data_IF_230281765608
#
_entry.id   IF_230281765608
#
_cell.length_a   1.000
_cell.length_b   1.000
_cell.length_c   1.000
_cell.angle_alpha   90.00
_cell.angle_beta   90.00
_cell.angle_gamma   90.00
#
_symmetry.space_group_name_H-M   'P 1'
#
loop_
_entity.id
_entity.type
_entity.pdbx_description
1 polymer ?
#
# COMPACT_ATOMS: atom_id res chain seq x y z
N UNK A 1 20.70 -35.15 -39.19
CA UNK A 1 19.61 -35.01 -38.50
C UNK A 1 19.42 -33.72 -39.00
N UNK A 2 18.58 -33.06 -39.51
CA UNK A 2 18.07 -31.62 -39.81
C UNK A 2 18.33 -30.45 -39.11
N UNK A 3 18.88 -29.31 -39.78
CA UNK A 3 18.68 -28.37 -39.30
C UNK A 3 17.30 -27.51 -40.36
N UNK A 4 16.40 -26.85 -39.75
CA UNK A 4 15.28 -26.60 -40.15
C UNK A 4 14.21 -26.07 -38.85
N UNK A 5 13.63 -24.69 -38.55
CA UNK A 5 13.58 -23.58 -40.02
C UNK A 5 13.50 -22.63 -38.76
N UNK A 6 14.26 -21.44 -38.41
CA UNK A 6 13.92 -20.00 -37.96
C UNK A 6 12.80 -19.44 -38.43
N UNK A 7 11.82 -18.93 -38.56
CA UNK A 7 10.54 -18.25 -39.14
C UNK A 7 10.88 -16.88 -38.07
N UNK A 8 11.02 -15.84 -39.09
CA UNK A 8 11.41 -14.54 -38.39
C UNK A 8 10.26 -13.79 -38.08
N UNK A 9 10.77 -12.98 -36.76
CA UNK A 9 9.80 -11.68 -36.40
C UNK A 9 10.17 -10.36 -36.87
N UNK A 10 9.77 -9.97 -37.97
CA UNK A 10 10.20 -8.64 -38.01
C UNK A 10 10.14 -7.29 -36.95
N UNK A 11 10.99 -6.72 -36.60
CA UNK A 11 10.14 -6.00 -35.46
C UNK A 11 10.51 -4.48 -36.03
N UNK A 12 9.20 -3.87 -36.05
CA UNK A 12 9.48 -2.76 -36.78
C UNK A 12 9.26 -1.71 -35.96
N UNK A 13 10.75 -0.29 -36.23
CA UNK A 13 11.73 0.34 -34.96
C UNK A 13 10.59 1.43 -34.55
N UNK A 14 9.53 1.34 -34.74
CA UNK A 14 8.73 2.87 -34.48
C UNK A 14 7.01 2.08 -33.10
N UNK A 15 7.37 2.03 -32.21
CA UNK A 15 6.07 1.56 -30.78
C UNK A 15 4.61 2.52 -31.39
N UNK A 16 4.39 3.18 -32.35
CA UNK A 16 3.13 3.44 -32.17
C UNK A 16 2.44 2.09 -32.77
N UNK A 17 1.97 1.79 -31.47
CA UNK A 17 0.61 1.15 -31.68
C UNK A 17 -0.82 2.41 -32.38
N UNK A 18 -0.82 1.42 -34.09
CA UNK A 18 -2.40 2.21 -34.65
C UNK A 18 -2.88 0.96 -34.61
N UNK A 19 -4.39 1.30 -34.13
CA UNK A 19 -5.27 0.10 -33.98
C UNK A 19 -6.04 -0.06 -35.24
N UNK A 20 -5.50 -1.52 -36.05
CA UNK A 20 -6.43 -2.10 -37.03
C UNK A 20 -7.99 -2.24 -36.68
N UNK A 21 -8.25 -0.97 -37.33
CA UNK A 21 -10.00 -0.69 -37.72
C UNK A 21 -10.62 -1.85 -39.05
N UNK A 22 -10.53 -3.15 -38.07
CA UNK A 22 -11.70 -4.46 -38.82
C UNK A 22 -12.93 -4.04 -39.02
N UNK A 23 -13.60 -3.09 -39.79
CA UNK A 23 -14.87 -3.90 -40.50
C UNK A 23 -15.76 -4.01 -39.85
N UNK A 24 -16.41 -2.42 -39.00
CA UNK A 24 -18.12 -2.71 -38.90
C UNK A 24 -18.95 -1.63 -39.58
N UNK A 25 -19.46 -2.39 -40.78
CA UNK A 25 -20.42 -1.45 -41.62
C UNK A 25 -21.79 -1.39 -40.74
N UNK A 26 -22.11 -0.37 -39.75
CA UNK A 26 -23.22 -0.38 -39.33
C UNK A 26 -24.13 0.20 -40.41
N UNK A 27 -24.88 -0.25 -40.95
CA UNK A 27 -25.58 0.25 -42.18
C UNK A 27 -26.76 0.64 -41.30
N UNK A 28 -26.88 2.28 -40.96
CA UNK A 28 -28.03 3.13 -40.78
C UNK A 28 -29.26 3.21 -41.97
N UNK A 29 -29.78 2.51 -42.35
CA UNK A 29 -31.12 2.88 -43.33
C UNK A 29 -32.58 2.10 -42.89
N UNK A 30 -33.34 2.52 -42.06
CA UNK A 30 -34.51 2.24 -42.28
C UNK A 30 -35.22 2.79 -41.28
N UNK A 31 -36.40 3.66 -42.10
CA UNK A 31 -37.64 4.29 -41.35
C UNK A 31 -38.01 4.90 -42.71
N UNK A 32 -39.03 4.56 -43.30
CA UNK A 32 -40.28 5.07 -44.07
C UNK A 32 -40.57 6.07 -44.99
N UNK A 33 -41.07 5.74 -46.34
CA UNK A 33 -42.36 6.35 -47.15
C UNK A 33 -43.04 5.35 -47.56
N UNK A 34 -43.63 4.41 -47.04
CA UNK A 34 -45.02 3.87 -47.47
C UNK A 34 -46.23 4.80 -47.23
N UNK A 35 -47.08 5.42 -48.33
CA UNK A 35 -48.39 5.50 -48.23
C UNK A 35 -48.95 6.93 -49.26
N UNK A 36 -49.63 6.04 -50.26
CA UNK A 36 -50.14 6.10 -50.69
C UNK A 36 -51.00 7.45 -51.31
N UNK A 37 -50.27 7.58 -52.70
CA UNK A 37 -51.59 8.75 -53.53
C UNK A 37 -52.89 7.77 -54.07
N UNK A 38 -53.85 8.30 -53.26
CA UNK A 38 -55.00 7.59 -53.76
C UNK A 38 -55.72 8.78 -54.69
N UNK A 39 -55.97 7.94 -56.11
CA UNK A 39 -56.74 8.76 -57.14
C UNK A 39 -57.75 7.77 -56.84
N UNK A 40 -59.16 8.46 -57.01
CA UNK A 40 -60.28 8.47 -57.05
C UNK A 40 -60.89 9.57 -58.11
N UNK A 41 -61.12 9.93 -58.97
CA UNK A 41 -62.34 8.77 -60.22
C UNK A 41 -63.25 9.45 -59.77
N UNK A 42 -64.04 9.99 -61.31
CA UNK A 42 -65.91 10.19 -61.98
C UNK A 42 -66.47 11.12 -61.21
N UNK A 43 -66.85 11.70 -62.41
CA UNK A 43 -68.51 12.26 -62.79
C UNK A 43 -68.46 13.56 -61.45
N UNK A 44 -69.72 14.36 -62.57
CA UNK A 44 -70.41 14.07 -62.99
C UNK A 44 -71.06 15.35 -63.94
N UNK A 45 -71.65 15.34 -65.31
CA UNK A 45 -72.78 15.97 -66.02
C UNK A 45 -72.87 17.31 -65.53
N UNK A 46 -73.40 18.20 -66.36
CA UNK A 46 -74.60 18.53 -67.19
C UNK A 46 -75.68 19.47 -66.11
N UNK A 47 -75.55 20.75 -66.18
CA UNK A 47 -76.67 21.60 -66.65
C UNK A 47 -77.31 22.30 -65.99
N UNK A 48 -77.54 23.74 -66.59
CA UNK A 48 -78.82 24.84 -66.97
C UNK A 48 -77.98 25.22 -65.59
N UNK A 49 -77.65 27.01 -66.13
CA UNK A 49 -78.07 28.09 -65.80
C UNK A 49 -78.57 28.87 -66.99
N UNK A 50 -79.93 29.52 -66.98
CA UNK A 50 -80.37 30.86 -67.39
C UNK A 50 -81.03 31.06 -66.15
N UNK A 51 -80.71 32.85 -66.32
CA UNK A 51 -82.12 33.45 -65.29
C UNK A 51 -81.05 33.77 -64.01
N UNK A 52 -80.41 34.77 -63.99
CA UNK A 52 -80.53 36.30 -63.54
C UNK A 52 -81.56 35.83 -62.04
N UNK A 53 -81.07 36.30 -60.69
CA UNK A 53 -81.57 36.86 -59.58
C UNK A 53 -80.68 35.96 -58.33
N UNK A 54 -79.38 36.66 -58.32
CA UNK A 54 -78.36 36.23 -56.97
C UNK A 54 -77.20 36.96 -56.95
N UNK A 55 -77.23 38.33 -57.05
CA UNK A 55 -76.20 38.86 -56.91
C UNK A 55 -75.50 39.86 -55.73
N UNK A 56 -76.69 39.78 -54.68
CA UNK A 56 -76.33 40.04 -53.12
C UNK A 56 -75.93 38.96 -52.12
N UNK A 57 -76.57 37.52 -52.64
CA UNK A 57 -75.95 36.62 -52.05
C UNK A 57 -74.33 35.50 -52.14
N UNK A 58 -73.57 36.01 -53.15
CA UNK A 58 -72.72 35.06 -53.43
C UNK A 58 -71.51 36.34 -52.99
N UNK A 59 -71.79 37.66 -52.71
CA UNK A 59 -70.60 38.69 -52.02
C UNK A 59 -70.10 38.43 -50.53
N UNK A 60 -71.48 37.60 -50.02
CA UNK A 60 -71.26 37.55 -48.47
C UNK A 60 -70.39 36.26 -48.09
N UNK A 61 -70.81 35.12 -49.39
CA UNK A 61 -70.27 33.62 -48.98
C UNK A 61 -69.01 33.68 -49.18
N UNK A 62 -68.22 34.57 -50.21
CA UNK A 62 -67.33 34.28 -50.61
C UNK A 62 -65.95 34.91 -49.53
N UNK A 63 -66.52 35.75 -49.05
CA UNK A 63 -65.87 36.29 -48.07
C UNK A 63 -65.76 35.85 -46.61
N UNK A 64 -67.11 34.56 -46.23
CA UNK A 64 -66.91 33.64 -44.92
C UNK A 64 -65.83 32.70 -45.26
N UNK A 65 -66.28 32.16 -46.44
CA UNK A 65 -65.48 31.12 -47.00
C UNK A 65 -63.84 31.83 -46.84
N UNK A 66 -63.50 32.57 -47.27
CA UNK A 66 -61.96 33.56 -46.89
C UNK A 66 -61.78 33.38 -45.88
N UNK A 67 -62.64 34.00 -44.47
CA UNK A 67 -62.57 34.00 -43.19
C UNK A 67 -62.42 32.46 -42.22
N UNK A 68 -63.25 31.69 -42.91
CA UNK A 68 -63.05 30.18 -42.42
C UNK A 68 -61.73 29.37 -43.05
N UNK A 69 -60.85 29.82 -44.01
CA UNK A 69 -60.04 29.28 -44.85
C UNK A 69 -58.45 29.54 -44.10
N UNK A 70 -58.83 31.26 -43.83
CA UNK A 70 -58.03 31.87 -42.72
C UNK A 70 -57.63 31.56 -41.67
N UNK A 71 -58.94 30.83 -40.94
CA UNK A 71 -58.91 30.07 -39.60
C UNK A 71 -58.47 28.55 -39.22
N UNK A 72 -58.97 28.04 -40.34
CA UNK A 72 -58.20 26.89 -40.64
C UNK A 72 -56.51 26.82 -40.85
N UNK A 73 -55.96 27.81 -41.51
CA UNK A 73 -54.78 27.76 -41.73
C UNK A 73 -54.31 28.40 -40.44
N UNK A 74 -54.55 29.44 -39.15
CA UNK A 74 -53.99 29.63 -38.24
C UNK A 74 -53.93 28.52 -37.15
N UNK A 75 -55.30 27.68 -37.66
CA UNK A 75 -55.26 26.26 -36.57
C UNK A 75 -53.93 25.31 -36.70
N UNK A 76 -53.72 25.11 -38.13
CA UNK A 76 -52.46 24.24 -38.71
C UNK A 76 -51.37 24.90 -38.24
N UNK A 77 -51.47 26.07 -38.33
CA UNK A 77 -49.99 27.17 -37.56
C UNK A 77 -50.10 27.03 -36.23
N UNK A 78 -50.74 27.16 -35.32
CA UNK A 78 -50.63 26.56 -33.91
C UNK A 78 -49.95 25.30 -33.78
N UNK A 79 -50.69 24.84 -34.39
CA UNK A 79 -50.33 23.28 -34.33
C UNK A 79 -49.00 22.82 -34.67
N UNK A 80 -48.17 23.26 -35.75
CA UNK A 80 -46.91 23.02 -36.25
C UNK A 80 -46.56 24.15 -35.30
N UNK A 81 -46.36 25.39 -35.02
CA UNK A 81 -45.67 25.69 -33.98
C UNK A 81 -45.73 25.12 -32.40
N UNK A 82 -46.59 24.10 -32.13
CA UNK A 82 -46.39 23.67 -30.90
C UNK A 82 -45.51 22.24 -31.61
N UNK A 83 -45.32 21.39 -32.37
CA UNK A 83 -44.30 21.03 -32.91
C UNK A 83 -43.38 20.92 -32.86
N UNK A 84 -43.01 22.27 -33.31
CA UNK A 84 -41.64 22.76 -33.73
C UNK A 84 -41.20 23.00 -32.16
N UNK A 85 -42.09 23.81 -31.05
CA UNK A 85 -41.48 24.07 -29.68
C UNK A 85 -41.01 22.41 -29.35
N UNK A 86 -41.97 21.27 -29.14
CA UNK A 86 -41.51 20.22 -29.02
C UNK A 86 -40.62 19.75 -29.58
N UNK A 87 -40.15 19.80 -30.82
CA UNK A 87 -38.84 19.20 -31.70
C UNK A 87 -37.63 19.70 -31.23
N UNK A 88 -37.78 21.57 -31.15
CA UNK A 88 -36.85 22.40 -30.30
C UNK A 88 -36.67 21.79 -29.08
N UNK A 89 -37.27 21.47 -28.21
CA UNK A 89 -37.00 20.96 -26.61
C UNK A 89 -36.21 19.85 -26.70
N UNK A 90 -36.34 18.92 -27.56
CA UNK A 90 -35.98 17.60 -27.34
C UNK A 90 -34.50 17.84 -28.29
N UNK A 91 -34.53 18.90 -29.14
CA UNK A 91 -33.12 19.21 -29.55
C UNK A 91 -32.33 19.28 -28.65
N UNK A 92 -32.78 20.83 -27.77
CA UNK A 92 -32.28 21.35 -26.62
C UNK A 92 -31.61 20.29 -25.40
N UNK A 93 -32.70 19.53 -25.10
CA UNK A 93 -32.28 18.28 -24.16
C UNK A 93 -30.61 17.39 -24.51
N UNK A 94 -31.09 16.96 -25.88
CA UNK A 94 -29.99 16.08 -26.52
C UNK A 94 -28.65 16.63 -26.48
N UNK A 95 -29.14 17.86 -26.92
CA UNK A 95 -27.69 19.23 -26.94
C UNK A 95 -26.84 18.80 -25.56
N UNK A 96 -27.40 19.08 -24.47
CA UNK A 96 -27.28 19.15 -22.97
C UNK A 96 -26.68 17.30 -22.51
N UNK A 97 -27.71 16.59 -23.24
CA UNK A 97 -27.17 15.41 -22.58
C UNK A 97 -25.92 14.54 -23.83
N UNK A 98 -25.40 15.04 -24.77
CA UNK A 98 -24.08 15.06 -25.02
C UNK A 98 -23.38 15.70 -24.55
N UNK A 99 -23.35 16.90 -24.28
CA UNK A 99 -22.29 17.53 -23.63
C UNK A 99 -22.09 17.01 -22.56
N UNK A 100 -22.70 16.45 -21.57
CA UNK A 100 -22.80 15.56 -20.05
C UNK A 100 -21.96 14.09 -20.52
N UNK A 101 -22.25 13.54 -21.61
CA UNK A 101 -21.90 12.17 -21.72
C UNK A 101 -20.05 12.91 -22.38
N UNK A 102 -19.70 13.72 -23.09
CA UNK A 102 -18.91 13.94 -23.66
C UNK A 102 -17.68 14.34 -22.31
N UNK A 103 -18.04 14.89 -20.95
CA UNK A 103 -17.68 15.14 -19.91
C UNK A 103 -17.44 13.99 -19.40
N UNK A 104 -18.22 12.74 -19.28
CA UNK A 104 -18.17 11.48 -18.55
C UNK A 104 -16.71 11.07 -19.27
N UNK A 105 -17.26 11.08 -20.34
CA UNK A 105 -16.23 10.20 -21.06
C UNK A 105 -14.67 10.89 -21.35
N UNK A 106 -14.19 12.09 -21.32
CA UNK A 106 -13.75 12.41 -21.06
C UNK A 106 -12.44 11.99 -19.35
N UNK A 107 -13.34 12.28 -18.88
CA UNK A 107 -13.36 11.69 -17.31
C UNK A 107 -12.72 9.99 -17.36
N UNK A 108 -13.42 9.44 -18.27
CA UNK A 108 -12.86 7.67 -18.11
C UNK A 108 -11.80 7.81 -19.18
N UNK A 109 -11.89 8.44 -19.84
CA UNK A 109 -9.83 8.66 -20.83
C UNK A 109 -8.91 9.08 -19.48
N UNK A 110 -9.42 9.95 -18.66
CA UNK A 110 -8.37 10.21 -17.68
C UNK A 110 -7.95 9.42 -16.83
N UNK A 111 -8.83 8.56 -16.24
CA UNK A 111 -8.90 7.61 -15.28
C UNK A 111 -8.17 6.34 -16.10
N UNK A 112 -8.65 6.06 -17.10
CA UNK A 112 -7.82 4.84 -17.93
C UNK A 112 -6.45 5.04 -17.91
N UNK A 113 -5.89 6.58 -18.23
CA UNK A 113 -4.66 6.91 -18.66
C UNK A 113 -4.34 6.48 -17.46
N UNK A 114 -4.37 6.78 -16.52
CA UNK A 114 -3.78 7.05 -14.96
C UNK A 114 -3.73 5.80 -14.32
N UNK A 115 -4.85 5.04 -14.53
CA UNK A 115 -4.63 2.97 -14.40
C UNK A 115 -3.39 2.75 -14.89
N UNK A 116 -3.37 3.43 -16.47
CA UNK A 116 -1.88 2.32 -17.26
C UNK A 116 -0.80 2.94 -16.67
N UNK A 117 -1.04 3.87 -15.82
CA UNK A 117 0.92 4.40 -15.34
C UNK A 117 1.09 3.89 -14.06
N UNK A 118 -0.47 3.53 -13.50
CA UNK A 118 0.04 3.32 -12.00
C UNK A 118 0.35 1.67 -12.46
N UNK A 119 -0.11 0.76 -13.32
CA UNK A 119 -0.07 -0.33 -14.07
C UNK A 119 1.72 -0.55 -13.85
N UNK A 120 1.95 0.34 -14.98
CA UNK A 120 3.54 0.26 -15.55
C UNK A 120 4.49 0.36 -14.61
N UNK A 121 3.90 1.16 -13.38
CA UNK A 121 4.87 1.16 -12.35
C UNK A 121 5.10 0.48 -11.65
N UNK A 122 3.94 -0.40 -10.84
CA UNK A 122 4.00 -1.65 -10.25
C UNK A 122 4.62 -2.86 -11.00
N UNK A 123 4.47 -2.55 -12.80
CA UNK A 123 5.00 -3.67 -13.66
C UNK A 123 7.42 -3.45 -13.36
N UNK A 124 7.27 -2.31 -13.16
CA UNK A 124 8.82 -2.08 -13.01
C UNK A 124 9.10 -1.95 -11.65
N UNK A 125 8.66 -2.07 -10.67
CA UNK A 125 8.53 -2.63 -9.11
C UNK A 125 8.63 -4.06 -9.09
N UNK A 126 7.65 -4.84 -9.50
CA UNK A 126 7.60 -6.41 -9.94
C UNK A 126 9.22 -6.96 -10.43
N UNK A 127 9.72 -6.11 -11.38
CA UNK A 127 10.74 -6.39 -12.33
C UNK A 127 12.18 -6.10 -11.29
N UNK A 128 11.89 -5.02 -10.42
CA UNK A 128 13.36 -5.16 -9.84
C UNK A 128 13.19 -6.07 -8.41
N UNK A 129 12.13 -6.38 -7.83
CA UNK A 129 11.95 -7.90 -6.88
C UNK A 129 11.94 -8.90 -7.62
N UNK A 130 12.00 -9.25 -9.44
CA UNK A 130 12.67 -10.50 -9.36
C UNK A 130 14.21 -10.81 -9.61
N UNK A 131 14.66 -9.25 -10.12
CA UNK A 131 16.09 -8.95 -10.20
C UNK A 131 16.37 -9.45 -8.34
N UNK A 132 15.90 -8.80 -7.55
CA UNK A 132 16.31 -9.10 -6.09
C UNK A 132 16.51 -10.53 -5.92
N UNK A 133 15.54 -11.05 -6.40
CA UNK A 133 15.33 -12.51 -5.93
C UNK A 133 16.58 -13.37 -6.69
N UNK A 134 17.06 -12.81 -7.56
CA UNK A 134 17.64 -13.78 -8.44
C UNK A 134 19.49 -13.10 -7.77
N UNK A 135 19.57 -12.20 -7.64
CA UNK A 135 20.44 -11.88 -7.03
C UNK A 135 21.04 -12.43 -5.55
N UNK A 136 19.68 -12.70 -4.62
CA UNK A 136 19.83 -13.34 -3.47
C UNK A 136 20.07 -14.94 -3.68
N UNK A 137 19.65 -15.50 -4.65
CA UNK A 137 19.64 -16.72 -5.13
C UNK A 137 20.76 -17.12 -5.35
N UNK A 138 21.57 -15.98 -6.21
CA UNK A 138 23.12 -15.88 -6.73
C UNK A 138 24.00 -15.96 -5.67
N UNK A 139 23.86 -15.48 -4.53
CA UNK A 139 24.31 -15.21 -3.33
C UNK A 139 24.09 -16.04 -2.37
N UNK A 140 22.96 -17.04 -2.07
CA UNK A 140 22.82 -17.80 -1.25
C UNK A 140 23.50 -19.20 -2.14
N UNK A 141 23.70 -19.29 -3.23
CA UNK A 141 24.58 -20.26 -4.01
C UNK A 141 26.14 -20.19 -4.03
N UNK A 142 26.32 -19.09 -3.79
CA UNK A 142 28.13 -18.92 -3.25
C UNK A 142 28.14 -19.03 -2.00
N UNK A 143 27.34 -18.78 -1.33
CA UNK A 143 27.45 -18.89 0.57
C UNK A 143 27.44 -20.44 0.61
N UNK A 144 26.81 -21.41 -0.36
CA UNK A 144 26.84 -22.80 0.06
C UNK A 144 27.95 -23.70 -0.47
N UNK A 145 28.34 -23.15 -1.76
CA UNK A 145 29.79 -23.33 -2.29
C UNK A 145 31.10 -22.80 -1.67
N UNK A 146 30.90 -21.74 -1.02
CA UNK A 146 31.92 -21.29 -0.15
C UNK A 146 32.28 -22.10 1.40
N UNK A 147 30.84 -22.24 2.39
CA UNK A 147 30.77 -23.22 3.47
C UNK A 147 31.32 -24.36 2.75
N UNK A 148 31.31 -25.16 2.10
CA UNK A 148 31.46 -26.24 1.63
C UNK A 148 32.97 -26.49 1.37
N UNK A 149 33.52 -25.73 0.79
CA UNK A 149 35.30 -25.31 0.55
C UNK A 149 35.57 -25.12 2.05
N UNK A 150 35.17 -24.27 2.74
CA UNK A 150 35.43 -24.07 4.41
C UNK A 150 35.61 -25.70 5.23
N UNK A 151 34.65 -26.09 4.81
CA UNK A 151 34.36 -27.64 5.90
C UNK A 151 35.40 -28.90 5.09
N UNK A 152 35.73 -28.45 3.64
CA UNK A 152 36.45 -29.53 3.07
C UNK A 152 37.69 -28.97 4.07
N UNK A 153 38.21 -27.97 3.99
CA UNK A 153 39.31 -27.36 4.64
C UNK A 153 39.71 -27.77 5.53
N UNK A 154 38.51 -27.27 6.51
CA UNK A 154 38.42 -27.43 8.24
C UNK A 154 38.58 -29.40 8.36
N UNK A 155 37.88 -30.36 7.42
CA UNK A 155 38.29 -31.22 7.71
C UNK A 155 39.30 -32.10 7.22
N UNK A 156 40.49 -31.58 6.11
CA UNK A 156 41.86 -31.85 5.90
C UNK A 156 42.65 -31.59 6.72
N UNK A 157 42.51 -30.13 7.16
CA UNK A 157 43.45 -29.56 8.41
C UNK A 157 43.24 -30.16 9.64
N UNK A 158 42.08 -30.90 10.43
CA UNK A 158 41.79 -31.32 11.14
C UNK A 158 41.98 -32.71 11.24
N UNK A 159 41.65 -33.56 9.92
CA UNK A 159 41.91 -35.05 9.95
C UNK A 159 43.25 -35.08 9.64
N UNK A 160 43.87 -34.59 8.75
CA UNK A 160 45.66 -35.13 8.19
C UNK A 160 46.37 -34.31 8.56
N UNK A 161 46.60 -32.59 9.38
CA UNK A 161 47.77 -32.13 9.45
C UNK A 161 47.24 -32.26 10.82
N UNK A 162 46.62 -31.89 11.78
CA UNK A 162 46.78 -31.35 13.49
C UNK A 162 46.60 -32.90 14.25
N UNK A 163 45.69 -33.99 13.45
CA UNK A 163 45.47 -34.84 14.74
C UNK A 163 46.86 -35.57 14.95
N UNK A 164 47.13 -36.32 13.76
CA UNK A 164 48.89 -37.00 13.53
C UNK A 164 49.61 -35.87 14.18
N UNK A 165 49.70 -34.13 13.75
CA UNK A 165 50.85 -33.71 14.55
C UNK A 165 50.37 -33.75 16.08
N UNK A 166 49.10 -34.08 16.86
CA UNK A 166 49.02 -34.01 18.11
C UNK A 166 49.31 -35.26 18.98
N UNK A 167 48.85 -36.32 18.28
CA UNK A 167 49.50 -37.65 18.46
C UNK A 167 50.77 -37.31 18.55
N UNK A 168 51.95 -37.30 17.94
CA UNK A 168 52.85 -37.22 17.75
C UNK A 168 53.22 -36.16 19.26
N UNK A 169 53.20 -35.42 19.49
CA UNK A 169 53.18 -33.83 20.19
C UNK A 169 52.77 -34.93 21.20
N UNK A 170 51.96 -35.54 21.84
CA UNK A 170 51.28 -36.11 22.93
C UNK A 170 52.17 -37.32 23.39
N UNK A 171 52.43 -38.06 22.66
CA UNK A 171 53.58 -39.16 22.61
C UNK A 171 55.13 -38.41 23.42
N UNK A 172 55.86 -37.80 22.75
CA UNK A 172 56.98 -36.40 23.05
C UNK A 172 56.62 -36.38 24.47
N UNK A 173 55.65 -35.57 24.83
CA UNK A 173 55.13 -35.17 25.86
C UNK A 173 54.89 -36.55 27.04
N UNK A 174 54.43 -37.13 26.55
CA UNK A 174 54.26 -38.70 27.99
C UNK A 174 55.76 -38.89 28.04
N UNK A 175 56.71 -38.91 26.83
CA UNK A 175 57.70 -39.79 27.09
C UNK A 175 58.78 -38.69 27.73
N UNK A 176 58.42 -37.69 28.52
CA UNK A 176 59.18 -36.99 29.46
C UNK A 176 58.61 -36.57 30.78
N UNK A 177 57.38 -37.24 30.89
CA UNK A 177 56.23 -37.33 31.94
C UNK A 177 55.25 -35.84 32.13
N UNK A 178 54.99 -35.06 30.51
CA UNK A 178 54.52 -33.69 30.41
C UNK A 178 52.90 -34.46 30.40
N UNK A 179 52.18 -33.26 30.67
CA UNK A 179 50.39 -33.39 30.39
C UNK A 179 50.47 -33.50 29.12
N UNK A 180 49.09 -34.57 28.36
CA UNK A 180 48.83 -33.98 26.92
C UNK A 180 48.36 -32.72 26.82
N UNK A 181 48.53 -32.12 25.13
CA UNK A 181 47.71 -31.21 24.91
C UNK A 181 45.95 -31.19 25.15
N UNK A 182 45.20 -30.27 25.26
CA UNK A 182 43.87 -29.97 25.39
C UNK A 182 42.97 -29.74 23.96
N UNK A 183 41.75 -31.01 23.89
CA UNK A 183 41.40 -31.11 22.59
C UNK A 183 40.98 -30.00 21.91
N UNK A 184 40.83 -30.06 20.66
CA UNK A 184 40.46 -28.75 19.93
C UNK A 184 38.81 -28.40 20.31
N UNK A 185 37.94 -29.61 21.15
CA UNK A 185 37.02 -29.22 21.72
C UNK A 185 36.84 -28.48 22.70
N UNK A 186 37.79 -28.79 23.45
CA UNK A 186 37.68 -27.97 24.98
C UNK A 186 38.48 -26.50 24.74
N UNK A 187 39.36 -26.18 23.74
CA UNK A 187 39.68 -25.26 23.75
C UNK A 187 38.69 -24.25 22.88
N UNK A 188 37.92 -24.79 22.19
CA UNK A 188 36.46 -24.39 21.61
C UNK A 188 35.72 -23.69 22.81
N UNK A 189 35.30 -24.96 23.65
CA UNK A 189 34.75 -24.52 24.93
C UNK A 189 35.32 -23.11 25.79
N UNK A 190 36.33 -23.17 25.98
CA UNK A 190 37.12 -21.63 26.48
C UNK A 190 36.77 -20.91 25.61
N UNK A 191 37.07 -20.79 24.89
CA UNK A 191 36.99 -19.66 23.90
C UNK A 191 35.26 -19.07 23.57
N UNK A 192 34.61 -20.12 23.59
CA UNK A 192 33.65 -19.92 23.92
C UNK A 192 33.05 -19.10 25.14
N UNK A 193 33.53 -19.55 25.97
CA UNK A 193 32.92 -19.07 27.78
C UNK A 193 33.40 -17.41 27.62
N UNK A 194 34.89 -17.46 27.50
CA UNK A 194 35.57 -16.25 27.20
C UNK A 194 34.93 -15.33 26.61
N UNK A 195 34.22 -15.51 25.44
CA UNK A 195 33.62 -14.56 24.34
C UNK A 195 32.07 -14.21 24.78
N UNK A 196 31.52 -15.69 25.58
CA UNK A 196 29.85 -15.20 26.36
C UNK A 196 30.35 -14.39 27.85
N UNK A 197 31.69 -14.48 28.16
CA UNK A 197 31.73 -14.13 29.10
C UNK A 197 32.09 -12.03 29.10
N UNK A 198 32.61 -11.88 28.27
CA UNK A 198 33.00 -10.88 27.39
C UNK A 198 32.12 -10.32 27.04
N UNK A 199 31.06 -10.63 26.19
CA UNK A 199 29.30 -10.28 25.95
C UNK A 199 28.60 -9.85 26.63
N UNK A 200 28.86 -10.45 28.09
CA UNK A 200 28.34 -10.50 29.00
C UNK A 200 28.08 -8.76 29.85
N UNK A 201 29.60 -9.18 30.03
CA UNK A 201 30.70 -8.07 31.07
C UNK A 201 29.75 -6.46 29.63
N UNK A 202 30.27 -6.48 28.41
CA UNK A 202 29.70 -5.52 27.35
C UNK A 202 28.21 -4.88 27.93
N UNK A 203 27.80 -6.10 27.60
CA UNK A 203 25.89 -5.79 28.08
C UNK A 203 25.88 -4.95 29.39
N UNK A 204 26.38 -5.51 30.24
CA UNK A 204 26.45 -5.19 31.73
C UNK A 204 26.75 -3.95 32.01
N UNK A 205 28.03 -3.68 31.27
CA UNK A 205 28.48 -1.88 31.09
C UNK A 205 27.81 -0.84 30.59
N UNK A 206 27.15 -1.40 29.57
CA UNK A 206 25.88 -0.25 28.57
C UNK A 206 24.57 -0.58 29.58
N UNK A 207 24.12 -1.25 30.23
CA UNK A 207 22.96 -1.50 31.52
C UNK A 207 23.49 0.01 32.25
N UNK A 208 24.49 -0.85 32.93
CA UNK A 208 25.00 0.46 34.06
C UNK A 208 25.32 2.17 32.86
N UNK A 209 25.87 1.94 31.97
CA UNK A 209 25.94 3.62 31.29
C UNK A 209 24.40 4.04 31.33
N UNK A 210 23.46 3.16 31.17
CA UNK A 210 22.18 3.51 30.60
C UNK A 210 21.23 4.17 31.97
N UNK A 211 21.37 3.65 33.02
CA UNK A 211 21.33 3.69 34.18
C UNK A 211 21.53 5.03 34.92
N UNK A 212 23.05 5.16 34.98
CA UNK A 212 23.64 6.57 35.33
C UNK A 212 22.81 7.76 34.23
N UNK A 213 23.24 7.55 32.94
CA UNK A 213 22.47 8.34 32.07
C UNK A 213 20.73 9.15 32.37
N UNK A 214 20.23 7.87 32.80
CA UNK A 214 19.04 8.21 33.65
C UNK A 214 18.54 8.92 34.96
N UNK A 215 19.67 8.41 35.63
CA UNK A 215 19.58 9.11 37.01
C UNK A 215 20.20 10.60 37.23
N UNK A 216 21.00 11.09 36.23
CA UNK A 216 21.65 12.29 36.25
C UNK A 216 20.11 13.06 34.84
N UNK A 217 19.75 12.65 34.71
CA UNK A 217 18.42 13.06 33.83
C UNK A 217 17.20 13.61 35.03
N UNK A 218 17.18 12.33 36.03
CA UNK A 218 15.91 13.01 36.92
C UNK A 218 16.74 13.90 37.77
N UNK A 219 18.24 13.78 38.22
CA UNK A 219 18.20 14.91 38.55
C UNK A 219 18.54 16.68 37.98
N UNK A 220 19.13 16.80 37.16
CA UNK A 220 18.88 17.73 36.16
C UNK A 220 17.18 18.30 36.17
N UNK A 221 16.03 17.25 36.16
CA UNK A 221 15.04 18.05 35.89
C UNK A 221 14.20 18.38 37.19
N UNK A 222 15.20 17.83 38.50
CA UNK A 222 14.64 18.07 39.95
C UNK A 222 15.03 19.57 40.00
N UNK A 223 16.62 19.55 39.70
CA UNK A 223 16.77 21.24 39.84
C UNK A 223 16.36 21.89 38.92
N UNK A 224 15.98 21.82 38.24
CA UNK A 224 14.94 22.91 37.10
C UNK A 224 13.89 23.08 37.75
N UNK A 225 13.04 22.23 38.03
CA UNK A 225 11.96 22.21 39.16
C UNK A 225 12.24 23.22 40.37
N UNK A 226 13.28 23.21 40.71
CA UNK A 226 13.76 23.84 42.24
C UNK A 226 13.94 25.37 41.48
N UNK A 227 14.82 25.12 40.42
CA UNK A 227 14.86 26.78 40.05
C UNK A 227 13.59 27.44 39.55
N UNK A 228 12.61 27.10 39.04
CA UNK A 228 11.37 27.28 38.52
C UNK A 228 10.55 27.66 39.92
N UNK A 229 10.89 27.03 41.07
CA UNK A 229 9.52 27.01 42.40
C UNK A 229 10.25 28.56 42.57
N UNK A 230 11.15 28.42 42.42
CA UNK A 230 12.37 30.03 43.02
C UNK A 230 12.14 31.23 42.59
N UNK A 231 11.73 30.73 41.38
CA UNK A 231 11.33 32.14 39.94
C UNK A 231 10.10 32.67 40.32
N UNK A 232 8.81 31.45 40.43
CA UNK A 232 7.53 31.81 40.80
C UNK A 232 7.60 32.61 42.41
N UNK A 233 8.17 32.17 43.26
CA UNK A 233 8.39 33.01 44.69
C UNK A 233 8.76 34.05 44.69
N UNK A 234 9.56 34.62 43.59
CA UNK A 234 10.48 36.15 44.07
C UNK A 234 9.34 37.04 43.06
N UNK A 235 8.10 36.75 42.01
CA UNK A 235 7.63 37.39 41.71
C UNK A 235 6.32 37.40 42.39
N UNK A 236 5.76 36.68 43.65
CA UNK A 236 4.77 37.22 44.44
C UNK A 236 5.26 37.74 45.94
N UNK A 237 6.35 38.59 45.94
CA UNK A 237 6.51 39.14 46.77
C UNK A 237 6.95 40.76 45.96
N UNK A 238 7.01 41.24 45.44
CA UNK A 238 7.13 42.38 44.77
C UNK A 238 5.66 43.31 44.87
N UNK A 239 4.82 42.50 45.19
CA UNK A 239 3.03 43.54 45.26
C UNK A 239 2.67 43.30 46.67
N UNK A 240 3.24 43.53 47.71
CA UNK A 240 3.18 43.83 48.63
C UNK A 240 3.84 44.75 49.71
N UNK A 241 4.13 46.07 48.90
CA UNK A 241 4.88 47.17 50.03
C UNK A 241 4.07 48.51 49.54
N UNK A 242 2.69 48.74 50.29
CA UNK A 242 2.15 49.89 50.24
C UNK A 242 0.99 49.10 51.96
N UNK A 243 1.59 49.08 52.96
CA UNK A 243 0.62 49.68 53.92
C UNK A 243 1.59 49.14 55.07
N UNK A 244 2.54 50.54 56.05
CA UNK A 244 1.95 50.59 57.72
C UNK A 244 3.04 49.33 58.10
N UNK A 245 4.18 50.15 58.86
CA UNK A 245 4.68 50.72 60.35
C UNK A 245 4.18 50.16 61.54
N UNK A 246 4.61 48.69 62.16
CA UNK A 246 4.87 48.78 63.63
C UNK A 246 5.49 47.82 63.75
N UNK A 247 7.09 47.79 64.56
CA UNK A 247 7.70 47.28 66.18
C UNK A 247 6.91 45.63 66.24
N UNK A 248 7.67 44.63 66.41
CA UNK A 248 8.42 44.27 67.52
C UNK A 248 8.73 42.93 67.55
N UNK A 249 10.07 42.83 68.35
CA UNK A 249 11.07 41.59 68.91
C UNK A 249 10.12 40.14 69.49
N UNK A 250 10.24 39.15 68.50
CA UNK A 250 10.56 38.28 69.63
C UNK A 250 10.40 36.81 68.52
N UNK A 251 11.57 35.92 68.54
CA UNK A 251 11.67 34.48 69.14
C UNK A 251 10.45 34.07 68.88
N UNK A 252 10.47 32.71 67.52
CA UNK A 252 9.97 31.77 67.77
C UNK A 252 10.43 30.74 66.80
N UNK A 253 11.18 29.61 67.73
CA UNK A 253 11.74 28.11 67.45
C UNK A 253 9.88 27.25 66.94
N UNK A 254 10.20 26.45 65.68
CA UNK A 254 9.23 25.84 65.34
C UNK A 254 9.97 25.33 64.24
N UNK A 255 10.57 23.73 64.62
CA UNK A 255 10.60 22.08 63.96
C UNK A 255 9.83 22.56 62.50
N UNK A 256 10.98 21.58 62.00
CA UNK A 256 10.69 20.73 60.96
C UNK A 256 11.44 19.42 60.62
N UNK A 257 10.29 17.76 60.60
CA UNK A 257 11.19 16.84 61.12
C UNK A 257 11.98 16.39 60.15
N UNK A 258 12.78 15.77 60.03
CA UNK A 258 13.05 13.95 60.35
C UNK A 258 12.55 13.32 58.28
N UNK A 259 13.25 13.18 57.84
CA UNK A 259 13.23 12.00 56.13
C UNK A 259 15.16 11.52 56.57
N UNK A 260 15.23 10.50 57.24
CA UNK A 260 16.65 9.63 57.57
C UNK A 260 16.19 8.78 56.59
N UNK A 261 16.63 9.01 55.07
CA UNK A 261 16.49 7.98 54.07
C UNK A 261 17.15 6.89 53.89
N UNK A 262 17.11 5.37 54.91
CA UNK A 262 18.19 4.55 55.09
C UNK A 262 18.17 3.91 53.66
N UNK A 263 19.22 3.63 52.94
CA UNK A 263 19.68 3.17 52.13
C UNK A 263 20.24 2.02 52.65
N UNK A 264 19.18 0.65 52.52
CA UNK A 264 19.33 -0.50 52.88
C UNK A 264 20.15 -1.36 51.71
N UNK A 265 21.48 -1.53 51.94
CA UNK A 265 21.98 -2.54 51.04
C UNK A 265 21.55 -3.85 51.40
N UNK A 266 20.86 -4.45 50.60
CA UNK A 266 20.10 -6.11 50.61
C UNK A 266 21.30 -6.52 49.60
N UNK A 267 22.48 -7.17 50.32
CA UNK A 267 23.99 -7.94 49.47
C UNK A 267 22.77 -9.22 49.54
N UNK A 268 22.69 -9.48 48.43
CA UNK A 268 21.50 -10.89 48.02
C UNK A 268 23.19 -11.51 47.25
N UNK A 269 23.51 -12.53 48.03
CA UNK A 269 24.59 -13.57 47.98
C UNK A 269 23.10 -14.67 47.62
N UNK A 270 23.55 -14.74 46.10
CA UNK A 270 22.90 -15.83 45.31
C UNK A 270 23.91 -17.02 45.36
N UNK A 271 24.37 -18.14 46.06
CA UNK A 271 24.57 -19.73 46.01
C UNK A 271 24.16 -19.91 44.44
N UNK A 272 25.43 -20.86 44.48
CA UNK A 272 25.30 -21.49 42.75
C UNK A 272 24.29 -22.13 42.96
N UNK A 273 23.63 -22.51 41.99
CA UNK A 273 22.06 -23.61 41.98
C UNK A 273 23.12 -24.47 41.10
N UNK A 274 23.28 -25.99 41.46
CA UNK A 274 23.93 -26.99 40.94
C UNK A 274 22.95 -27.38 39.48
N UNK A 275 23.23 -27.87 38.55
CA UNK A 275 23.11 -28.06 37.02
C UNK A 275 22.67 -29.56 37.25
N UNK A 276 20.71 -28.74 36.92
CA UNK A 276 19.66 -29.97 36.87
C UNK A 276 20.03 -30.55 35.65
N UNK A 277 20.40 -31.86 35.60
CA UNK A 277 20.51 -32.72 34.26
C UNK A 277 18.77 -32.85 34.08
N UNK A 278 18.86 -32.36 32.30
CA UNK A 278 18.14 -32.44 31.20
C UNK A 278 17.90 -33.96 31.47
N UNK A 279 16.54 -34.09 31.00
CA UNK A 279 15.62 -35.39 30.98
C UNK A 279 16.67 -35.64 29.37
N UNK A 280 17.02 -37.49 29.35
CA UNK A 280 16.80 -38.46 28.13
C UNK A 280 15.78 -38.40 27.15
N UNK A 281 16.07 -37.94 25.65
CA UNK A 281 14.61 -38.28 25.01
C UNK A 281 14.40 -39.67 24.56
N UNK A 282 13.47 -40.17 24.87
CA UNK A 282 13.28 -41.20 24.43
C UNK A 282 12.51 -41.53 22.94
N UNK A 283 12.91 -42.08 22.21
CA UNK A 283 12.79 -42.48 20.87
C UNK A 283 11.59 -42.91 20.95
N UNK A 284 10.77 -41.79 20.09
CA UNK A 284 9.37 -42.09 19.35
C UNK A 284 9.18 -42.99 18.64
N UNK A 285 8.18 -43.82 18.82
CA UNK A 285 7.54 -45.14 17.84
C UNK A 285 7.59 -44.82 16.63
N UNK A 286 8.03 -45.69 15.57
CA UNK A 286 7.48 -45.52 13.94
C UNK A 286 6.04 -45.46 13.92
N UNK A 287 5.77 -44.53 13.42
CA UNK A 287 4.36 -44.74 12.99
C UNK A 287 4.42 -45.06 11.30
N UNK A 288 3.09 -45.86 11.12
CA UNK A 288 3.29 -46.77 9.91
C UNK A 288 2.92 -46.30 8.82
N UNK A 289 3.71 -47.14 7.60
CA UNK A 289 3.35 -47.33 6.50
C UNK A 289 1.83 -47.73 5.50
N UNK A 290 1.19 -46.62 5.25
CA UNK A 290 -0.14 -47.19 4.36
C UNK A 290 0.18 -47.78 2.98
N UNK A 291 -0.39 -48.77 3.15
CA UNK A 291 -0.94 -49.63 2.26
C UNK A 291 -1.47 -49.37 0.97
N UNK A 292 -1.11 -48.66 0.03
CA UNK A 292 -2.33 -48.49 -1.39
C UNK A 292 -2.42 -49.07 -1.68
N UNK A 293 -3.85 -50.41 -1.73
CA UNK A 293 -4.27 -50.93 -3.02
C UNK A 293 -4.88 -50.06 -4.28
N UNK A 294 -4.45 -50.54 -4.92
CA UNK A 294 -4.66 -50.48 -6.45
C UNK A 294 -5.76 -51.65 -6.59
N UNK A 295 -6.98 -51.02 -6.18
CA UNK A 295 -8.08 -52.74 -7.06
C UNK A 295 -8.42 -51.92 -9.33
N UNK A 296 -7.77 -52.87 -9.36
CA UNK A 296 -8.78 -52.99 -10.86
C UNK A 296 -9.45 -52.21 -11.79
#
# INVERSE_FOLDING_TARGET
MDIGEINNMDVDKNNNLIPKNKNNKVNVDNINNDSNNFVDNSNNSNSNNNILKNNESKLFNNNFDEFKDKLTFFSVLKNKEKEYYKIKNGVLQNMENIKSEDTILEDLYKERNSLIQEYKKYETILKDIQNDIFNVEALIIESKTHKEIIRKQLTHQRETEMYPLKDSIDEMRKSINLPVLPSIESEKDREMNEYLTNRLKEELEKENQKKLKQQQLLLEKAQQKQIYLSKSANFNNNNNNNNDNNNNNNNTIINNNNINTTISNTSTTTTPIAPTTSPTPTPGKRGRKAKIRLSQ
#
